data_IF_458102880546
#
_entry.id   IF_458102880546
#
_cell.length_a   1.000
_cell.length_b   1.000
_cell.length_c   1.000
_cell.angle_alpha   90.00
_cell.angle_beta   90.00
_cell.angle_gamma   90.00
#
_symmetry.space_group_name_H-M   'P 1'
#
loop_
_entity.id
_entity.type
_entity.pdbx_description
1 polymer ?
#
# COMPACT_ATOMS: atom_id res chain seq x y z
N UNK A 1 -47.08 -41.04 3.61
CA UNK A 1 -48.02 -40.31 4.07
C UNK A 1 -48.06 -41.03 6.00
N UNK A 2 -48.81 -40.05 6.58
CA UNK A 2 -48.61 -39.78 8.14
C UNK A 2 -47.26 -39.88 8.70
N UNK A 3 -47.19 -38.49 9.11
CA UNK A 3 -46.59 -38.03 10.69
C UNK A 3 -46.98 -38.85 11.53
N UNK A 4 -46.10 -39.01 12.92
CA UNK A 4 -46.23 -38.89 13.90
C UNK A 4 -45.41 -38.92 14.90
N UNK A 5 -45.03 -37.75 15.57
CA UNK A 5 -44.27 -37.35 17.06
C UNK A 5 -45.52 -37.90 17.81
N UNK A 6 -45.04 -37.75 19.43
CA UNK A 6 -43.68 -37.29 20.13
C UNK A 6 -42.92 -38.34 20.93
N UNK A 7 -42.44 -37.93 22.27
CA UNK A 7 -42.68 -36.98 23.19
C UNK A 7 -41.00 -36.29 23.78
N UNK A 8 -41.13 -35.05 24.67
CA UNK A 8 -40.08 -35.10 25.32
C UNK A 8 -39.83 -35.69 26.55
N UNK A 9 -38.50 -35.62 27.04
CA UNK A 9 -38.12 -34.47 28.91
C UNK A 9 -36.69 -35.02 29.26
N UNK A 10 -36.11 -34.15 29.93
CA UNK A 10 -34.77 -34.31 31.34
C UNK A 10 -33.53 -35.21 30.65
N UNK A 11 -32.92 -34.82 31.14
CA UNK A 11 -31.88 -33.89 31.66
C UNK A 11 -30.59 -33.59 32.12
N UNK A 12 -29.82 -32.76 32.34
CA UNK A 12 -29.00 -32.41 32.82
C UNK A 12 -27.70 -33.02 32.38
N UNK A 13 -26.58 -32.18 32.11
CA UNK A 13 -25.05 -32.24 32.17
C UNK A 13 -24.38 -33.45 31.90
N UNK A 14 -23.48 -32.98 31.15
CA UNK A 14 -22.04 -33.28 30.94
C UNK A 14 -21.60 -32.62 29.88
N UNK A 15 -20.51 -31.60 30.05
CA UNK A 15 -19.17 -31.49 30.68
C UNK A 15 -18.13 -32.21 28.99
N UNK A 16 -17.70 -31.15 28.35
CA UNK A 16 -16.84 -31.68 27.78
C UNK A 16 -16.66 -30.34 26.54
N UNK A 17 -15.61 -29.33 27.10
CA UNK A 17 -14.19 -29.44 26.69
C UNK A 17 -14.63 -28.98 24.76
N UNK A 18 -14.20 -27.36 24.79
CA UNK A 18 -14.49 -26.67 23.55
C UNK A 18 -12.86 -25.95 23.39
N UNK A 19 -11.80 -26.82 23.06
CA UNK A 19 -10.63 -26.86 22.42
C UNK A 19 -10.37 -25.71 21.46
N UNK A 20 -10.36 -24.46 21.58
CA UNK A 20 -10.25 -23.68 20.15
C UNK A 20 -8.76 -24.04 20.22
N UNK A 21 -8.29 -24.38 19.02
CA UNK A 21 -6.68 -24.77 18.11
C UNK A 21 -6.59 -23.69 17.47
N UNK A 22 -5.77 -22.97 17.93
CA UNK A 22 -4.61 -21.36 16.64
C UNK A 22 -3.51 -22.01 16.22
N UNK A 23 -3.55 -22.26 15.26
CA UNK A 23 -2.50 -22.78 14.76
C UNK A 23 -1.12 -21.91 14.35
N UNK A 24 -0.34 -21.91 14.95
CA UNK A 24 0.99 -21.13 13.98
C UNK A 24 2.23 -21.98 14.53
N UNK A 25 2.13 -22.29 13.06
CA UNK A 25 3.39 -23.54 12.73
C UNK A 25 4.43 -22.38 11.78
N UNK A 26 5.51 -22.96 12.38
CA UNK A 26 7.03 -23.33 11.97
C UNK A 26 8.10 -23.84 12.64
N UNK A 27 8.55 -25.01 13.17
CA UNK A 27 9.03 -26.05 12.32
C UNK A 27 8.30 -27.36 12.71
N UNK A 28 7.73 -28.22 12.40
CA UNK A 28 7.03 -29.76 12.96
C UNK A 28 6.47 -29.80 13.59
N UNK A 29 5.05 -30.42 14.10
CA UNK A 29 3.98 -30.12 14.81
C UNK A 29 4.26 -30.75 15.87
N UNK A 30 3.97 -30.31 17.24
CA UNK A 30 3.38 -31.18 18.58
C UNK A 30 3.00 -30.74 20.24
N UNK A 31 3.40 -29.14 20.16
CA UNK A 31 3.01 -28.72 21.18
C UNK A 31 2.27 -27.39 21.38
N UNK A 32 1.33 -27.43 22.13
CA UNK A 32 0.68 -26.18 22.48
C UNK A 32 0.23 -25.82 23.82
N UNK A 33 0.67 -24.83 24.70
CA UNK A 33 0.16 -24.63 26.07
C UNK A 33 -0.70 -23.37 25.99
N UNK A 34 -1.83 -23.78 26.74
CA UNK A 34 -2.38 -22.49 26.98
C UNK A 34 -2.34 -22.22 28.55
N UNK A 35 -2.36 -21.19 28.84
CA UNK A 35 -1.87 -19.84 30.86
C UNK A 35 -3.95 -19.58 30.31
N UNK A 36 -4.46 -20.10 31.27
CA UNK A 36 -5.72 -19.30 31.44
C UNK A 36 -5.52 -18.24 32.58
N UNK A 37 -6.16 -16.92 31.77
CA UNK A 37 -5.74 -15.68 32.52
C UNK A 37 -6.69 -15.36 33.71
N UNK A 38 -6.80 -16.11 34.52
CA UNK A 38 -8.04 -15.46 35.60
C UNK A 38 -8.43 -14.11 35.67
N UNK A 39 -9.64 -13.97 35.20
CA UNK A 39 -10.45 -12.38 35.80
C UNK A 39 -11.06 -11.91 33.86
N UNK A 40 -10.84 -12.05 33.18
CA UNK A 40 -11.72 -11.78 31.49
C UNK A 40 -12.62 -12.66 31.22
N UNK A 41 -14.07 -12.01 31.73
CA UNK A 41 -14.87 -12.58 30.86
C UNK A 41 -14.79 -12.45 29.28
N UNK A 42 -14.31 -13.36 28.67
CA UNK A 42 -14.19 -13.22 27.65
C UNK A 42 -15.21 -13.97 26.78
N UNK A 43 -15.96 -13.38 26.76
CA UNK A 43 -17.68 -13.65 25.34
C UNK A 43 -17.02 -13.49 24.00
N UNK A 44 -16.61 -14.58 23.44
CA UNK A 44 -16.49 -14.62 21.92
C UNK A 44 -15.21 -13.79 21.63
N UNK A 45 -14.01 -13.49 22.11
CA UNK A 45 -13.08 -12.68 21.95
C UNK A 45 -13.19 -11.34 22.29
N UNK A 46 -13.99 -10.82 22.53
CA UNK A 46 -13.89 -9.13 23.07
C UNK A 46 -14.10 -9.28 24.69
N UNK A 47 -13.03 -8.75 24.74
CA UNK A 47 -12.78 -7.78 26.19
C UNK A 47 -13.15 -6.56 26.79
N UNK A 48 -14.54 -7.18 27.52
CA UNK A 48 -15.37 -6.42 28.52
C UNK A 48 -14.46 -5.32 29.30
N UNK A 49 -14.39 -4.33 29.51
CA UNK A 49 -14.25 -3.72 30.73
C UNK A 49 -14.50 -3.49 31.84
N UNK A 50 -13.61 -3.73 32.95
CA UNK A 50 -13.67 -3.86 34.22
C UNK A 50 -14.40 -3.09 34.92
N UNK A 51 -14.42 -3.27 36.34
CA UNK A 51 -15.21 -2.47 37.00
C UNK A 51 -14.14 -1.00 36.99
N UNK A 52 -12.76 -1.61 37.20
CA UNK A 52 -12.18 0.00 37.26
C UNK A 52 -12.19 0.75 36.23
N UNK A 53 -11.92 0.70 34.88
CA UNK A 53 -12.11 1.32 33.79
C UNK A 53 -13.58 2.25 34.05
N UNK A 54 -14.38 1.13 34.27
CA UNK A 54 -15.82 2.15 34.37
C UNK A 54 -16.28 2.92 35.34
N UNK A 55 -15.06 3.04 36.31
CA UNK A 55 -15.22 3.60 37.16
C UNK A 55 -14.36 5.06 36.80
N UNK A 56 -13.49 5.17 36.59
CA UNK A 56 -12.69 5.58 35.80
C UNK A 56 -13.53 6.88 34.52
N UNK A 57 -14.11 6.08 33.84
CA UNK A 57 -15.12 7.04 33.15
C UNK A 57 -16.13 7.64 33.88
N UNK A 58 -17.15 6.96 34.84
CA UNK A 58 -17.75 7.98 35.26
C UNK A 58 -17.73 9.05 36.31
N UNK A 59 -15.76 8.96 36.81
CA UNK A 59 -15.48 9.89 37.37
C UNK A 59 -15.54 10.93 36.93
N UNK A 60 -14.80 10.60 35.29
CA UNK A 60 -14.64 11.70 34.35
C UNK A 60 -15.51 12.53 34.03
N UNK A 61 -16.87 11.87 33.80
CA UNK A 61 -17.96 12.52 33.54
C UNK A 61 -18.86 13.00 34.75
N UNK A 62 -18.44 12.86 36.07
CA UNK A 62 -18.97 13.88 37.19
C UNK A 62 -17.93 15.28 37.06
N UNK A 63 -17.02 14.90 36.73
CA UNK A 63 -15.69 16.28 36.76
C UNK A 63 -15.98 17.31 36.00
N UNK A 64 -16.75 16.68 34.92
CA UNK A 64 -17.22 17.43 33.64
C UNK A 64 -18.41 18.13 33.88
N UNK A 65 -19.66 17.59 34.69
CA UNK A 65 -20.70 17.99 35.13
C UNK A 65 -20.45 19.03 36.41
N UNK A 66 -19.05 18.83 36.75
CA UNK A 66 -18.98 19.66 38.11
C UNK A 66 -18.37 21.06 37.59
N UNK A 67 -17.74 20.89 36.04
CA UNK A 67 -16.84 22.06 35.47
C UNK A 67 -15.69 22.05 35.75
N UNK A 68 -15.21 20.83 36.20
CA UNK A 68 -13.53 20.41 36.31
C UNK A 68 -12.92 20.30 35.32
N UNK A 69 -13.24 20.75 34.26
CA UNK A 69 -12.24 19.65 32.76
C UNK A 69 -10.93 19.20 32.60
N UNK A 70 -10.18 19.85 33.32
CA UNK A 70 -8.74 19.78 33.26
C UNK A 70 -8.53 18.03 34.14
N UNK A 71 -9.28 18.33 35.06
CA UNK A 71 -9.13 16.97 35.59
C UNK A 71 -9.81 15.65 35.30
N UNK A 72 -10.90 16.01 34.86
CA UNK A 72 -11.48 15.41 34.10
C UNK A 72 -10.85 14.68 32.74
N UNK A 73 -10.30 15.43 31.95
CA UNK A 73 -9.48 15.18 30.56
C UNK A 73 -7.66 14.40 30.95
N UNK A 74 -7.94 14.36 32.02
CA UNK A 74 -6.35 13.86 32.77
C UNK A 74 -7.07 12.02 33.00
N UNK A 75 -8.03 12.23 33.11
CA UNK A 75 -8.35 10.32 33.62
C UNK A 75 -9.19 9.94 32.07
N UNK A 76 -9.68 10.93 31.43
CA UNK A 76 -9.86 10.40 29.84
C UNK A 76 -8.61 10.23 28.99
N UNK A 77 -7.72 10.73 28.91
CA UNK A 77 -6.60 10.58 28.49
C UNK A 77 -6.17 9.41 29.16
N UNK A 78 -5.83 8.83 29.92
CA UNK A 78 -5.53 7.62 30.55
C UNK A 78 -6.08 6.29 30.06
N UNK A 79 -7.58 6.63 29.69
CA UNK A 79 -8.07 5.22 29.14
C UNK A 79 -7.77 5.66 27.51
N UNK A 80 -7.26 6.35 26.91
CA UNK A 80 -7.27 6.76 25.91
C UNK A 80 -5.70 6.00 25.27
N UNK A 81 -4.84 6.07 26.72
CA UNK A 81 -3.26 4.85 26.83
C UNK A 81 -3.64 3.50 26.95
N UNK A 82 -4.41 3.10 27.08
CA UNK A 82 -4.69 1.51 26.99
C UNK A 82 -4.18 1.30 25.62
N UNK A 83 -3.18 0.24 25.41
CA UNK A 83 -2.76 -0.32 24.85
C UNK A 83 -3.71 -1.33 23.47
N UNK A 84 -4.96 -1.65 24.61
CA UNK A 84 -6.30 -2.21 23.57
C UNK A 84 -7.31 -1.73 24.34
N UNK A 85 -8.47 -2.02 23.67
CA UNK A 85 -9.67 -1.01 23.57
C UNK A 85 -10.52 -2.01 24.31
N UNK A 86 -11.88 -1.21 24.76
CA UNK A 86 -12.52 -2.16 26.09
C UNK A 86 -13.73 -1.84 25.59
N UNK A 87 -14.82 -3.45 25.19
CA UNK A 87 -16.49 -3.04 25.15
C UNK A 87 -16.63 -2.84 26.58
N UNK A 88 -18.05 -1.60 26.54
CA UNK A 88 -18.60 -0.83 27.49
C UNK A 88 -19.76 -1.81 27.61
N UNK A 89 -20.48 -2.21 28.61
CA UNK A 89 -21.99 -2.89 28.88
C UNK A 89 -22.73 -2.07 28.60
N UNK A 90 -23.96 -2.62 27.85
CA UNK A 90 -25.13 -2.16 27.74
C UNK A 90 -25.91 -2.08 29.38
N UNK A 91 -26.39 -0.58 29.56
CA UNK A 91 -27.05 -0.34 30.66
C UNK A 91 -28.11 -1.27 30.89
N UNK A 92 -28.45 -1.68 32.42
CA UNK A 92 -29.37 -2.75 32.45
C UNK A 92 -30.52 -2.46 32.00
N UNK A 93 -31.20 -1.24 31.80
CA UNK A 93 -32.37 -0.56 31.47
C UNK A 93 -32.32 -0.76 29.96
N UNK A 94 -31.40 -1.06 29.24
CA UNK A 94 -31.26 -1.47 28.05
C UNK A 94 -30.60 -2.90 27.86
N UNK A 95 -31.01 -3.71 28.17
CA UNK A 95 -30.80 -5.26 28.03
C UNK A 95 -30.67 -5.48 26.23
N UNK A 96 -31.23 -4.87 25.46
CA UNK A 96 -31.34 -4.90 24.13
C UNK A 96 -29.81 -4.36 23.33
N UNK A 97 -29.27 -3.40 23.89
CA UNK A 97 -28.41 -2.18 23.55
C UNK A 97 -27.18 -3.06 23.01
N UNK A 98 -26.23 -2.22 22.30
CA UNK A 98 -25.11 -2.55 21.73
C UNK A 98 -23.78 -2.13 22.20
N UNK A 99 -23.04 -3.56 22.39
CA UNK A 99 -21.58 -3.05 23.31
C UNK A 99 -20.99 -2.10 22.34
N UNK A 100 -20.74 -0.76 23.48
CA UNK A 100 -19.82 0.13 22.98
C UNK A 100 -18.12 -0.24 23.42
N UNK A 101 -17.56 0.48 21.77
CA UNK A 101 -16.08 0.88 22.52
C UNK A 101 -16.31 1.91 23.62
N UNK A 102 -14.97 1.83 24.63
CA UNK A 102 -14.59 2.66 25.66
C UNK A 102 -14.02 3.69 24.95
N UNK A 103 -13.57 3.64 23.72
CA UNK A 103 -12.25 4.30 23.57
C UNK A 103 -13.19 5.31 22.32
N UNK A 104 -14.00 4.69 22.02
CA UNK A 104 -15.21 5.13 21.26
C UNK A 104 -15.96 6.00 22.09
N UNK A 105 -16.15 5.86 22.72
CA UNK A 105 -17.13 6.89 23.94
C UNK A 105 -16.61 8.07 24.70
N UNK A 106 -15.25 7.12 24.81
CA UNK A 106 -14.03 8.50 25.08
C UNK A 106 -13.92 9.50 24.57
N UNK A 107 -13.75 9.26 23.05
CA UNK A 107 -13.27 10.52 22.08
C UNK A 107 -15.28 11.19 21.90
N UNK A 108 -16.12 10.38 21.69
CA UNK A 108 -17.62 11.04 22.02
C UNK A 108 -17.71 12.16 23.56
N UNK A 109 -17.42 11.49 24.50
CA UNK A 109 -16.93 12.93 25.59
C UNK A 109 -16.43 14.20 25.14
N UNK A 110 -15.10 14.02 24.62
CA UNK A 110 -14.23 14.93 24.48
C UNK A 110 -15.19 15.69 23.12
N UNK A 111 -15.25 15.24 22.40
CA UNK A 111 -16.02 15.85 21.46
C UNK A 111 -17.08 16.91 22.02
N UNK A 112 -18.53 16.45 22.81
CA UNK A 112 -19.17 17.18 23.66
C UNK A 112 -18.88 18.09 24.09
N UNK A 113 -17.61 18.24 25.05
CA UNK A 113 -17.32 18.99 25.68
C UNK A 113 -17.63 20.33 24.98
N UNK A 114 -18.04 21.17 26.18
CA UNK A 114 -18.05 23.12 25.76
C UNK A 114 -17.13 23.59 25.86
N UNK A 115 -17.18 24.55 24.45
CA UNK A 115 -16.15 25.25 24.51
C UNK A 115 -14.63 25.39 25.16
N UNK A 116 -14.99 25.66 26.65
CA UNK A 116 -13.93 25.83 27.83
C UNK A 116 -13.38 24.28 28.03
N UNK A 117 -13.58 23.43 28.20
CA UNK A 117 -13.08 22.48 28.05
C UNK A 117 -12.41 21.86 26.68
N UNK A 118 -13.21 22.17 25.68
CA UNK A 118 -12.04 21.85 24.05
C UNK A 118 -11.26 22.72 23.99
N UNK A 119 -11.19 23.93 24.41
CA UNK A 119 -9.81 24.97 24.61
C UNK A 119 -8.96 24.17 25.75
N UNK A 120 -8.90 23.89 26.88
CA UNK A 120 -8.52 23.38 27.54
C UNK A 120 -7.63 21.85 27.09
N UNK A 121 -8.62 21.14 26.27
CA UNK A 121 -7.59 19.71 25.77
C UNK A 121 -6.83 20.04 24.81
N UNK A 122 -7.14 21.47 23.75
CA UNK A 122 -6.36 21.69 22.60
C UNK A 122 -4.69 22.08 23.53
N UNK A 123 -5.22 23.05 24.39
CA UNK A 123 -3.67 23.59 25.09
C UNK A 123 -2.94 22.70 25.24
N UNK A 124 -4.07 21.13 25.92
CA UNK A 124 -2.90 20.43 26.97
C UNK A 124 -1.77 19.72 25.93
N UNK A 125 -2.91 19.06 24.72
CA UNK A 125 -2.02 17.93 24.09
C UNK A 125 -2.19 17.85 22.66
N UNK A 126 -2.40 19.49 22.20
CA UNK A 126 -1.96 19.69 20.74
C UNK A 126 -0.23 19.90 20.69
N UNK A 127 0.52 20.49 21.60
CA UNK A 127 1.81 20.57 21.34
C UNK A 127 2.69 19.08 20.93
N UNK A 128 2.10 17.95 21.97
CA UNK A 128 2.62 16.94 21.80
C UNK A 128 2.27 16.07 20.76
N UNK A 129 0.77 16.15 20.28
CA UNK A 129 0.15 15.63 19.11
C UNK A 129 1.02 16.44 17.81
N UNK A 130 1.72 17.40 17.28
CA UNK A 130 2.32 18.03 16.64
C UNK A 130 3.78 17.29 16.34
N UNK A 131 4.19 17.32 17.51
CA UNK A 131 5.79 16.68 17.68
C UNK A 131 5.34 15.37 17.51
N UNK A 132 4.80 14.33 17.68
CA UNK A 132 4.39 12.64 16.95
C UNK A 132 4.03 12.53 15.96
N UNK A 133 3.54 13.74 15.11
CA UNK A 133 2.65 13.77 13.87
C UNK A 133 3.90 14.20 12.98
N UNK A 134 4.82 15.16 13.58
CA UNK A 134 5.84 15.31 12.74
C UNK A 134 6.89 13.98 12.37
N UNK A 135 7.44 13.37 13.80
CA UNK A 135 8.31 12.21 13.56
C UNK A 135 7.62 11.04 12.91
N UNK A 136 6.30 10.68 12.71
CA UNK A 136 5.54 9.76 12.19
C UNK A 136 6.03 10.00 10.46
N UNK A 137 5.68 11.50 10.26
CA UNK A 137 5.97 11.82 8.67
C UNK A 137 7.43 11.67 8.06
N UNK A 138 8.23 12.61 8.75
CA UNK A 138 9.69 12.28 8.75
C UNK A 138 10.22 10.65 8.60
N UNK A 139 9.87 9.92 9.91
CA UNK A 139 9.95 8.06 9.87
C UNK A 139 9.07 7.85 8.35
N UNK A 140 8.32 8.15 7.72
CA UNK A 140 7.27 7.24 7.63
C UNK A 140 6.47 6.19 8.37
N UNK A 141 6.28 6.38 9.78
CA UNK A 141 6.17 5.17 10.69
C UNK A 141 4.35 5.44 10.83
N UNK A 142 4.05 3.89 10.01
CA UNK A 142 2.09 3.77 10.40
C UNK A 142 2.06 3.76 11.30
N UNK A 143 2.40 3.13 12.67
CA UNK A 143 2.04 3.04 13.52
C UNK A 143 2.00 4.17 14.82
N UNK A 144 3.18 5.40 14.27
CA UNK A 144 2.92 6.45 15.11
C UNK A 144 2.23 7.15 14.47
N UNK A 145 1.57 6.83 13.18
CA UNK A 145 0.88 8.11 12.64
C UNK A 145 -0.68 7.15 12.97
N UNK A 146 -0.77 6.03 13.62
CA UNK A 146 -2.19 5.32 14.33
C UNK A 146 -2.45 6.03 15.57
N UNK A 147 -1.08 6.00 16.33
CA UNK A 147 -1.35 6.27 17.86
C UNK A 147 -1.41 7.89 17.73
N UNK A 148 -0.76 8.65 17.00
CA UNK A 148 -1.37 10.04 16.71
C UNK A 148 -2.70 10.47 16.90
N UNK A 149 -3.18 9.68 15.29
CA UNK A 149 -5.21 9.92 15.41
C UNK A 149 -5.80 8.84 16.40
N UNK A 150 -5.30 8.00 17.04
CA UNK A 150 -5.49 7.12 18.32
C UNK A 150 -5.97 8.20 19.93
N UNK A 151 -4.58 8.75 20.00
CA UNK A 151 -4.71 9.54 21.30
C UNK A 151 -5.21 10.62 21.08
N UNK A 152 -4.94 11.59 20.38
CA UNK A 152 -4.56 12.93 19.58
C UNK A 152 -6.30 13.35 18.96
N UNK A 153 -6.69 12.19 18.95
CA UNK A 153 -7.92 12.78 17.20
C UNK A 153 -8.61 13.99 17.17
N UNK A 154 -8.77 14.88 18.64
CA UNK A 154 -9.60 16.04 18.06
C UNK A 154 -8.57 17.21 18.08
N UNK A 155 -7.48 16.97 17.98
CA UNK A 155 -6.74 18.08 17.51
C UNK A 155 -6.02 18.27 16.42
N UNK A 156 -5.88 19.67 15.77
CA UNK A 156 -5.55 19.16 14.34
C UNK A 156 -4.01 18.37 13.97
N UNK A 157 -3.27 17.84 14.63
CA UNK A 157 -2.65 16.63 14.24
C UNK A 157 -3.17 15.46 14.33
N UNK A 158 -4.21 15.06 15.01
CA UNK A 158 -4.57 13.80 14.90
C UNK A 158 -5.68 14.10 13.94
N UNK A 159 -6.10 14.86 13.68
CA UNK A 159 -6.79 14.63 12.32
C UNK A 159 -6.26 14.54 10.74
N UNK A 160 -5.09 15.02 11.19
CA UNK A 160 -4.08 14.86 9.87
C UNK A 160 -3.58 13.88 10.07
N UNK A 161 -3.38 13.26 10.81
CA UNK A 161 -3.06 11.99 11.42
C UNK A 161 -3.98 10.94 10.47
N UNK A 162 -5.14 11.14 10.75
CA UNK A 162 -6.39 10.15 10.46
C UNK A 162 -6.91 10.47 8.67
N UNK A 163 -6.36 11.60 8.72
CA UNK A 163 -6.64 12.01 7.10
C UNK A 163 -5.41 11.38 5.98
N UNK A 164 -4.47 11.42 6.57
CA UNK A 164 -3.10 10.34 6.13
C UNK A 164 -3.36 8.97 6.14
N UNK A 165 -3.87 8.20 7.31
CA UNK A 165 -4.26 6.94 6.76
C UNK A 165 -5.50 6.67 6.00
N UNK A 166 -6.35 7.24 5.81
CA UNK A 166 -7.60 7.90 5.02
C UNK A 166 -6.82 7.53 3.29
N UNK A 167 -5.96 8.26 3.21
CA UNK A 167 -5.03 8.26 2.23
C UNK A 167 -4.24 6.59 1.86
N UNK A 168 -3.40 6.65 3.15
CA UNK A 168 -3.11 5.07 2.64
C UNK A 168 -4.08 4.22 2.54
N UNK A 169 -5.18 3.85 3.17
CA UNK A 169 -5.97 2.66 2.75
C UNK A 169 -6.98 2.79 1.59
N UNK A 170 -7.21 4.27 1.17
CA UNK A 170 -7.41 4.93 -0.37
C UNK A 170 -6.04 4.18 -1.39
N UNK A 171 -5.04 4.54 -1.47
CA UNK A 171 -3.91 4.46 -2.34
C UNK A 171 -3.45 2.92 -2.28
N UNK A 172 -3.98 1.95 -1.49
CA UNK A 172 -3.47 0.50 -1.36
C UNK A 172 -4.93 -0.50 -1.58
N UNK A 173 -5.88 0.46 -2.53
CA UNK A 173 -7.16 -0.33 -2.84
C UNK A 173 -8.03 -0.84 -1.82
N UNK A 174 -7.60 -0.48 -0.33
CA UNK A 174 -9.08 -0.51 0.45
C UNK A 174 -10.29 0.40 0.93
N UNK A 175 -11.12 0.35 0.15
CA UNK A 175 -11.82 1.31 -0.10
C UNK A 175 -12.69 1.34 0.78
N UNK A 176 -13.42 0.14 1.28
CA UNK A 176 -14.01 0.23 2.52
C UNK A 176 -13.62 1.26 4.09
N UNK A 177 -12.39 0.37 4.11
CA UNK A 177 -11.63 1.50 5.14
C UNK A 177 -11.47 2.98 4.82
N UNK A 178 -11.11 2.65 3.85
CA UNK A 178 -10.64 4.40 3.89
C UNK A 178 -12.35 5.05 3.71
N UNK A 179 -13.26 4.99 3.11
CA UNK A 179 -14.60 5.49 3.15
C UNK A 179 -15.15 5.79 4.61
N UNK A 180 -14.78 5.05 5.63
CA UNK A 180 -15.10 4.77 6.90
C UNK A 180 -14.16 5.92 7.64
N UNK A 181 -13.24 5.90 7.41
CA UNK A 181 -12.05 6.73 7.90
C UNK A 181 -12.26 8.16 7.55
N UNK A 182 -12.59 8.53 6.11
CA UNK A 182 -12.26 9.49 5.34
C UNK A 182 -14.12 10.14 6.42
N UNK A 183 -15.38 9.52 6.82
CA UNK A 183 -16.71 9.48 6.90
C UNK A 183 -16.42 10.12 8.56
N UNK A 184 -15.60 9.45 9.22
CA UNK A 184 -15.27 9.60 10.83
C UNK A 184 -14.81 11.27 10.77
N UNK A 185 -13.49 11.65 10.08
CA UNK A 185 -13.42 13.04 9.93
C UNK A 185 -14.63 13.90 9.52
N UNK A 186 -14.94 13.61 8.30
CA UNK A 186 -16.56 14.13 7.72
C UNK A 186 -17.49 14.67 9.24
N UNK A 187 -17.72 13.84 9.96
CA UNK A 187 -18.65 13.87 10.97
C UNK A 187 -18.37 14.98 11.86
N UNK A 188 -16.86 15.29 11.92
CA UNK A 188 -16.54 17.04 12.73
C UNK A 188 -16.16 17.45 11.77
N UNK A 189 -16.88 19.02 11.99
CA UNK A 189 -16.78 20.12 11.33
C UNK A 189 -15.52 20.67 11.39
N UNK A 190 -14.69 21.16 11.80
CA UNK A 190 -13.75 21.29 12.12
C UNK A 190 -12.82 20.96 11.43
N UNK A 191 -12.73 19.83 11.65
CA UNK A 191 -11.72 18.20 10.73
C UNK A 191 -12.13 18.53 9.47
N UNK A 192 -13.60 18.74 9.00
CA UNK A 192 -14.50 18.82 7.51
C UNK A 192 -13.43 19.58 6.62
N UNK A 193 -14.27 20.77 7.31
CA UNK A 193 -13.45 21.85 6.74
C UNK A 193 -11.95 22.37 5.78
N UNK A 194 -11.15 22.11 6.79
CA UNK A 194 -9.67 21.54 6.26
C UNK A 194 -9.72 21.07 4.86
N UNK A 195 -10.64 19.96 4.61
CA UNK A 195 -10.42 18.99 3.39
C UNK A 195 -11.28 19.02 2.63
N UNK A 196 -12.44 19.82 2.73
CA UNK A 196 -13.83 20.05 1.89
C UNK A 196 -13.23 20.80 0.50
N UNK A 197 -13.58 20.96 -0.72
CA UNK A 197 -14.47 19.77 -0.74
C UNK A 197 -13.95 18.29 -0.89
N UNK A 198 -12.64 18.21 -1.33
CA UNK A 198 -12.12 16.91 -1.66
C UNK A 198 -12.36 15.71 -0.46
N UNK A 199 -12.70 15.69 0.38
CA UNK A 199 -12.86 14.69 1.59
C UNK A 199 -13.96 14.10 1.07
N UNK A 200 -15.29 14.87 0.70
CA UNK A 200 -16.81 14.69 0.18
C UNK A 200 -16.61 13.44 -0.83
N UNK A 201 -15.30 14.13 -1.58
CA UNK A 201 -15.33 13.60 -3.12
C UNK A 201 -14.77 12.29 -2.68
N UNK A 202 -13.50 12.11 -2.01
CA UNK A 202 -12.58 10.96 -1.40
C UNK A 202 -13.40 9.37 -0.96
N UNK A 203 -14.41 10.23 -0.18
CA UNK A 203 -15.24 9.61 0.63
C UNK A 203 -16.43 8.80 -0.53
N UNK A 204 -16.91 9.78 -1.56
CA UNK A 204 -17.50 8.82 -2.83
C UNK A 204 -17.16 8.01 -3.31
N UNK A 205 -15.87 8.58 -3.74
CA UNK A 205 -15.00 7.73 -5.01
C UNK A 205 -14.71 6.31 -3.94
N UNK A 206 -14.28 6.21 -2.48
CA UNK A 206 -14.34 5.05 -1.80
C UNK A 206 -15.55 4.13 -1.74
N UNK A 207 -16.82 5.04 -1.83
CA UNK A 207 -17.79 4.29 -1.48
C UNK A 207 -18.16 3.38 -2.87
N UNK A 208 -17.89 4.21 -4.27
CA UNK A 208 -17.74 3.48 -5.37
C UNK A 208 -17.17 2.56 -5.72
N UNK A 209 -16.18 2.59 -5.27
CA UNK A 209 -14.60 1.49 -5.55
C UNK A 209 -15.11 0.27 -4.41
N UNK A 210 -15.67 0.56 -3.27
CA UNK A 210 -16.46 -0.16 -2.25
C UNK A 210 -17.67 -1.38 -3.21
N UNK A 211 -18.06 -0.66 -4.20
CA UNK A 211 -19.53 -1.42 -4.63
C UNK A 211 -20.66 -0.91 -4.12
N UNK A 212 -20.51 0.55 -3.62
CA UNK A 212 -21.85 1.22 -2.49
C UNK A 212 -21.91 2.29 -3.80
N UNK A 213 -22.60 2.38 -4.48
CA UNK A 213 -23.03 3.50 -5.31
C UNK A 213 -23.98 4.45 -4.63
N UNK A 214 -25.22 3.74 -3.89
CA UNK A 214 -26.13 4.17 -3.01
C UNK A 214 -24.85 5.15 -1.88
N UNK A 215 -24.38 5.11 -1.19
CA UNK A 215 -23.74 5.47 -0.44
C UNK A 215 -22.96 6.81 -0.72
N UNK A 216 -22.25 6.60 -1.83
CA UNK A 216 -21.54 7.22 -3.17
C UNK A 216 -22.59 8.42 -3.32
N UNK A 217 -23.60 7.99 -3.73
CA UNK A 217 -24.45 9.34 -4.34
C UNK A 217 -25.03 10.28 -3.36
N UNK A 218 -25.55 9.24 -2.01
CA UNK A 218 -26.16 10.42 -1.00
C UNK A 218 -24.36 11.30 -0.28
N UNK A 219 -23.24 11.03 -0.58
CA UNK A 219 -22.60 11.75 -0.08
C UNK A 219 -22.42 13.02 -1.34
N UNK A 220 -22.21 12.66 -2.34
CA UNK A 220 -22.37 13.90 -3.54
C UNK A 220 -23.66 14.83 -3.16
N UNK A 221 -25.03 14.32 -3.05
CA UNK A 221 -26.01 14.53 -2.83
C UNK A 221 -25.99 15.98 -1.58
N UNK A 222 -25.60 15.21 -0.72
CA UNK A 222 -25.40 16.30 0.70
C UNK A 222 -24.00 17.35 0.39
N UNK A 223 -23.05 17.17 -0.90
CA UNK A 223 -22.13 18.12 -0.96
C UNK A 223 -22.45 19.19 -1.78
N UNK A 224 -23.52 18.64 -2.86
CA UNK A 224 -24.46 19.35 -3.44
C UNK A 224 -25.14 20.60 -2.81
N UNK A 225 -26.25 20.14 -1.85
CA UNK A 225 -27.19 21.23 -1.28
C UNK A 225 -26.01 22.01 -0.05
N UNK A 226 -24.83 21.47 0.28
CA UNK A 226 -24.20 22.23 1.35
C UNK A 226 -23.37 23.39 0.57
N UNK A 227 -23.87 23.50 -0.87
CA UNK A 227 -22.98 24.38 -1.59
C UNK A 227 -21.05 24.13 -1.25
N UNK A 228 -21.04 23.35 -1.05
CA UNK A 228 -19.46 22.88 -0.87
C UNK A 228 -18.55 22.54 -2.02
N UNK A 229 -19.45 22.12 -3.00
CA UNK A 229 -18.78 21.88 -4.26
C UNK A 229 -18.41 23.27 -5.40
N UNK A 230 -19.09 23.70 -5.09
CA UNK A 230 -18.73 25.90 -5.59
C UNK A 230 -17.16 25.78 -5.84
N UNK A 231 -16.26 25.15 -4.87
CA UNK A 231 -14.63 25.48 -4.88
C UNK A 231 -14.06 24.10 -5.18
N UNK A 232 -14.81 23.38 -6.11
CA UNK A 232 -14.01 22.02 -6.32
C UNK A 232 -13.03 22.53 -7.83
N UNK A 233 -11.77 22.00 -7.67
CA UNK A 233 -10.75 22.25 -8.93
C UNK A 233 -10.23 20.69 -9.07
N UNK A 234 -10.73 20.31 -10.13
CA UNK A 234 -9.73 18.61 -10.59
C UNK A 234 -9.30 18.96 -11.62
N UNK A 235 -8.33 17.78 -11.41
CA UNK A 235 -6.72 18.33 -12.18
C UNK A 235 -6.59 19.21 -13.13
N UNK A 236 -6.57 20.72 -12.02
CA UNK A 236 -6.35 21.75 -12.15
C UNK A 236 -7.56 22.96 -13.13
N UNK A 237 -8.43 22.46 -12.69
CA UNK A 237 -9.73 22.78 -13.70
C UNK A 237 -11.14 23.32 -12.82
N UNK A 238 -11.36 24.25 -13.20
CA UNK A 238 -13.09 23.80 -11.89
C UNK A 238 -14.07 23.35 -12.47
N UNK A 239 -14.81 22.37 -12.49
CA UNK A 239 -15.33 21.38 -12.72
C UNK A 239 -16.89 21.59 -11.73
N UNK A 240 -17.80 21.47 -12.58
CA UNK A 240 -19.65 21.28 -12.04
C UNK A 240 -19.32 20.08 -11.46
N UNK A 241 -20.45 19.93 -10.16
CA UNK A 241 -20.70 18.82 -9.73
C UNK A 241 -21.54 18.60 -10.62
N UNK A 242 -22.08 16.97 -10.53
CA UNK A 242 -23.06 16.36 -11.23
C UNK A 242 -23.05 16.57 -12.88
N UNK A 243 -22.19 17.52 -13.20
CA UNK A 243 -22.63 18.42 -14.63
C UNK A 243 -24.67 18.22 -14.95
N UNK A 244 -24.58 18.24 -16.06
CA UNK A 244 -25.76 18.12 -16.29
C UNK A 244 -27.12 17.09 -16.34
N UNK A 245 -26.72 15.30 -15.77
CA UNK A 245 -27.20 14.20 -15.84
C UNK A 245 -27.60 14.70 -14.48
N UNK A 246 -27.11 15.08 -13.73
CA UNK A 246 -27.86 15.05 -12.43
C UNK A 246 -28.04 13.91 -11.33
N UNK A 247 -26.91 12.84 -12.62
CA UNK A 247 -27.13 11.19 -11.33
C UNK A 247 -25.70 11.23 -10.93
N UNK A 248 -25.74 11.44 -9.74
CA UNK A 248 -24.65 11.22 -8.59
C UNK A 248 -23.32 10.04 -8.93
N UNK A 249 -24.04 8.91 -8.98
CA UNK A 249 -22.78 7.47 -9.31
C UNK A 249 -22.51 7.80 -10.71
N UNK A 250 -23.19 7.77 -11.60
CA UNK A 250 -22.96 8.03 -13.00
C UNK A 250 -21.70 8.95 -12.91
N UNK A 251 -22.35 10.22 -12.88
CA UNK A 251 -21.21 11.27 -12.67
C UNK A 251 -19.72 11.22 -12.48
N UNK A 252 -19.94 10.07 -11.52
CA UNK A 252 -18.83 9.70 -10.89
C UNK A 252 -17.95 8.91 -11.59
N UNK A 253 -18.86 7.65 -11.91
CA UNK A 253 -18.06 6.30 -12.74
C UNK A 253 -17.45 6.97 -14.12
N UNK A 254 -18.56 8.46 -15.01
CA UNK A 254 -17.97 8.89 -15.69
C UNK A 254 -16.46 9.43 -15.58
N UNK A 255 -16.77 10.65 -14.53
CA UNK A 255 -14.90 10.95 -14.09
C UNK A 255 -14.06 9.97 -13.99
N UNK A 256 -14.22 8.51 -13.64
CA UNK A 256 -13.15 7.40 -13.57
C UNK A 256 -12.85 7.01 -15.27
N UNK A 257 -13.99 6.74 -15.39
CA UNK A 257 -13.80 5.73 -17.07
C UNK A 257 -13.25 6.80 -17.97
N UNK A 258 -14.06 8.37 -18.14
CA UNK A 258 -13.02 8.78 -19.00
C UNK A 258 -11.69 9.31 -18.94
N UNK A 259 -11.19 9.17 -17.66
CA UNK A 259 -9.42 8.92 -17.54
C UNK A 259 -8.82 7.72 -17.95
N UNK A 260 -9.30 6.44 -17.32
CA UNK A 260 -8.36 5.04 -18.24
C UNK A 260 -9.17 5.01 -19.93
N UNK A 261 -10.29 5.76 -20.11
CA UNK A 261 -10.24 5.64 -21.80
C UNK A 261 -9.75 6.60 -22.48
N UNK A 262 -8.83 8.10 -22.08
CA UNK A 262 -8.03 8.48 -22.75
C UNK A 262 -6.80 8.26 -22.49
N UNK A 263 -6.57 6.69 -21.83
CA UNK A 263 -5.65 6.44 -21.78
C UNK A 263 -5.13 5.03 -22.36
N UNK A 264 -6.32 4.83 -22.47
CA UNK A 264 -6.24 3.37 -23.45
C UNK A 264 -6.37 3.55 -24.68
N UNK A 265 -5.42 4.26 -24.56
CA UNK A 265 -4.50 4.32 -26.45
C UNK A 265 -4.51 2.60 -26.80
N UNK A 266 -5.23 2.62 -28.11
CA UNK A 266 -4.80 1.18 -28.77
C UNK A 266 -3.22 1.19 -29.21
N UNK A 267 -2.66 1.04 -27.90
CA UNK A 267 -1.21 0.76 -28.12
C UNK A 267 -0.97 -0.23 -28.26
N UNK A 268 -0.67 -0.50 -30.25
CA UNK A 268 0.24 -1.61 -30.25
C UNK A 268 1.82 -1.23 -29.95
N UNK A 269 1.95 -0.67 -29.42
CA UNK A 269 3.22 0.10 -28.77
C UNK A 269 3.58 0.58 -27.77
N UNK A 270 4.34 0.00 -27.06
CA UNK A 270 4.58 0.36 -25.87
C UNK A 270 6.16 0.68 -25.55
N UNK A 271 6.27 2.08 -26.29
CA UNK A 271 7.46 2.79 -26.45
C UNK A 271 8.46 3.50 -25.60
N UNK A 272 7.78 3.49 -24.08
CA UNK A 272 8.46 3.53 -22.91
C UNK A 272 8.49 2.86 -21.77
N UNK A 273 8.68 2.65 -20.56
CA UNK A 273 8.24 1.99 -19.71
C UNK A 273 6.88 3.02 -18.83
N UNK A 274 6.08 1.68 -18.18
CA UNK A 274 4.66 1.87 -18.19
C UNK A 274 3.99 2.74 -19.34
N UNK A 275 3.77 2.93 -20.43
CA UNK A 275 3.43 2.95 -21.74
C UNK A 275 3.26 4.72 -22.05
N UNK A 276 3.47 5.20 -21.21
CA UNK A 276 2.87 7.34 -21.33
C UNK A 276 3.83 7.46 -20.93
N UNK A 277 3.86 8.85 -21.23
CA UNK A 277 4.68 9.87 -20.29
C UNK A 277 4.46 10.42 -19.14
N UNK A 278 3.44 9.75 -18.44
CA UNK A 278 2.56 10.48 -17.47
C UNK A 278 2.87 8.23 -16.42
N UNK A 279 3.43 7.85 -17.47
CA UNK A 279 4.00 6.30 -16.53
C UNK A 279 2.64 5.40 -15.96
N UNK A 280 1.43 5.68 -16.51
CA UNK A 280 0.49 4.90 -15.74
C UNK A 280 -0.17 4.53 -17.46
N UNK A 281 -0.26 4.43 -17.96
CA UNK A 281 -0.75 3.69 -19.27
C UNK A 281 -1.58 2.35 -19.04
N UNK A 282 -2.94 2.31 -19.41
CA UNK A 282 -3.69 1.15 -19.19
C UNK A 282 -3.67 0.52 -20.52
N UNK A 283 -3.56 -0.85 -20.46
CA UNK A 283 -3.98 -1.75 -21.31
C UNK A 283 -5.63 -2.94 -21.31
N UNK A 284 -5.98 -2.87 -21.86
CA UNK A 284 -7.23 -3.71 -21.62
C UNK A 284 -7.32 -4.81 -21.14
N UNK A 285 -7.83 -5.74 -20.39
CA UNK A 285 -7.24 -6.46 -19.66
C UNK A 285 -7.26 -7.84 -20.01
N UNK A 286 -5.87 -8.45 -20.53
CA UNK A 286 -5.78 -9.68 -21.58
C UNK A 286 -6.76 -10.19 -21.50
N UNK A 287 -7.21 -11.04 -22.30
CA UNK A 287 -7.58 -12.73 -21.75
C UNK A 287 -6.48 -13.36 -21.64
N UNK A 288 -6.18 -14.44 -20.33
CA UNK A 288 -5.53 -15.43 -20.24
C UNK A 288 -5.21 -16.41 -21.48
N UNK A 289 -3.95 -16.15 -22.00
CA UNK A 289 -4.58 -16.85 -23.29
C UNK A 289 -3.33 -17.95 -23.01
N UNK A 290 -3.66 -19.36 -22.99
CA UNK A 290 -2.70 -20.50 -22.43
C UNK A 290 -1.97 -20.62 -23.42
N UNK A 291 -1.43 -19.94 -24.39
CA UNK A 291 -0.40 -20.28 -25.60
C UNK A 291 0.35 -18.96 -25.49
N UNK A 292 2.01 -19.84 -25.14
CA UNK A 292 2.70 -18.61 -24.99
C UNK A 292 3.07 -18.45 -26.92
N UNK A 293 2.85 -17.67 -27.53
CA UNK A 293 3.03 -17.39 -28.74
C UNK A 293 5.02 -17.41 -29.21
N UNK A 294 5.52 -17.05 -28.36
CA UNK A 294 7.04 -17.94 -28.39
C UNK A 294 7.65 -16.85 -26.73
N UNK A 295 8.99 -17.44 -26.66
CA UNK A 295 9.52 -17.12 -25.53
C UNK A 295 11.20 -16.47 -26.11
N UNK A 296 11.52 -15.42 -25.58
CA UNK A 296 13.42 -15.28 -25.59
C UNK A 296 13.83 -15.22 -23.98
N UNK A 297 15.12 -15.83 -24.06
CA UNK A 297 16.01 -15.66 -22.74
C UNK A 297 16.62 -14.32 -23.04
N UNK A 298 16.41 -13.36 -21.94
CA UNK A 298 16.59 -12.22 -21.55
C UNK A 298 17.80 -12.12 -20.71
N UNK A 299 18.71 -12.75 -20.13
CA UNK A 299 19.51 -12.89 -19.94
C UNK A 299 20.87 -13.24 -20.93
N UNK A 300 20.30 -14.10 -21.72
CA UNK A 300 22.06 -14.91 -22.60
C UNK A 300 21.77 -14.78 -23.76
N UNK A 301 21.11 -13.90 -24.40
CA UNK A 301 21.23 -13.94 -25.88
C UNK A 301 22.60 -13.02 -26.46
N UNK A 302 23.40 -14.06 -26.81
CA UNK A 302 24.61 -13.80 -27.78
C UNK A 302 25.72 -12.30 -27.28
N UNK A 303 26.39 -12.51 -26.57
CA UNK A 303 27.91 -13.04 -26.67
C UNK A 303 28.16 -14.31 -25.71
N UNK A 304 27.14 -14.54 -24.76
CA UNK A 304 28.02 -15.36 -24.07
C UNK A 304 27.93 -16.49 -24.09
N UNK A 305 26.97 -17.03 -25.50
CA UNK A 305 26.82 -18.11 -26.23
C UNK A 305 28.49 -18.79 -26.69
N UNK A 306 29.25 -17.94 -27.04
CA UNK A 306 30.66 -18.49 -27.33
C UNK A 306 31.56 -18.59 -26.13
N UNK A 307 31.21 -18.97 -25.34
CA UNK A 307 32.14 -19.40 -23.83
C UNK A 307 30.80 -20.31 -23.03
N UNK A 308 30.94 -21.38 -22.85
CA UNK A 308 30.12 -22.41 -22.08
C UNK A 308 29.96 -22.54 -20.89
N UNK A 309 31.04 -22.32 -20.53
CA UNK A 309 31.95 -22.68 -19.11
C UNK A 309 31.32 -20.89 -18.45
N UNK A 310 31.61 -20.00 -18.68
CA UNK A 310 30.56 -18.89 -18.26
C UNK A 310 29.42 -18.65 -18.45
N UNK A 311 28.97 -19.30 -19.33
CA UNK A 311 27.02 -19.47 -19.35
C UNK A 311 26.56 -20.21 -17.96
N UNK A 312 27.23 -21.10 -18.03
CA UNK A 312 27.52 -22.02 -16.68
C UNK A 312 27.30 -21.63 -15.30
N UNK A 313 28.45 -21.00 -15.49
CA UNK A 313 28.87 -19.91 -14.16
C UNK A 313 27.25 -19.16 -13.93
N UNK A 314 27.05 -18.37 -14.73
CA UNK A 314 25.72 -17.63 -14.62
C UNK A 314 24.85 -18.12 -14.15
N UNK A 315 24.62 -19.07 -15.12
CA UNK A 315 23.17 -19.95 -14.78
C UNK A 315 22.98 -20.74 -13.07
N UNK A 316 23.91 -20.95 -12.85
CA UNK A 316 24.36 -21.48 -11.44
C UNK A 316 24.08 -20.23 -10.53
N UNK A 317 24.87 -19.17 -10.92
CA UNK A 317 24.86 -18.34 -9.79
C UNK A 317 23.19 -17.49 -9.29
N UNK A 318 22.71 -17.51 -11.05
CA UNK A 318 21.03 -17.01 -10.93
C UNK A 318 20.26 -18.13 -10.19
N UNK A 319 20.46 -19.43 -10.35
CA UNK A 319 19.64 -20.23 -10.10
C UNK A 319 20.17 -20.54 -8.30
N UNK A 320 21.05 -20.00 -8.19
CA UNK A 320 21.59 -19.54 -6.26
C UNK A 320 20.70 -18.56 -5.86
N UNK A 321 20.40 -17.39 -6.24
CA UNK A 321 19.75 -16.49 -5.99
C UNK A 321 18.31 -16.22 -6.09
N UNK A 322 17.85 -17.09 -6.99
CA UNK A 322 16.48 -17.44 -7.18
C UNK A 322 16.25 -17.94 -5.87
N UNK A 323 16.38 -19.14 -5.44
CA UNK A 323 16.56 -20.10 -4.68
C UNK A 323 16.83 -19.33 -3.05
N UNK A 324 17.86 -18.73 -2.86
CA UNK A 324 17.73 -17.52 -1.68
C UNK A 324 16.71 -16.65 -1.64
N UNK A 325 15.84 -15.98 -2.12
CA UNK A 325 15.19 -15.04 -2.34
C UNK A 325 13.83 -16.09 -2.00
N UNK A 326 13.46 -17.30 -2.91
CA UNK A 326 11.85 -17.58 -2.72
C UNK A 326 12.28 -18.36 -1.21
N UNK A 327 13.61 -18.83 -0.58
CA UNK A 327 13.21 -18.70 1.11
C UNK A 327 13.18 -18.04 1.99
N UNK A 328 12.97 -16.43 1.08
CA UNK A 328 12.41 -15.56 1.80
C UNK A 328 11.44 -15.11 1.71
N UNK A 329 10.60 -16.05 1.42
CA UNK A 329 9.25 -14.95 0.52
C UNK A 329 9.40 -13.20 -0.23
N UNK A 330 10.46 -13.76 -0.74
CA UNK A 330 10.51 -12.24 -1.80
C UNK A 330 10.12 -12.43 -2.81
N UNK A 331 9.26 -12.21 -3.67
CA UNK A 331 8.53 -12.11 -4.70
C UNK A 331 9.10 -10.40 -5.45
N UNK A 332 10.22 -10.25 -6.53
CA UNK A 332 10.56 -9.36 -7.14
C UNK A 332 9.97 -9.26 -8.65
N UNK A 333 9.78 -8.51 -9.00
CA UNK A 333 9.51 -8.16 -10.28
C UNK A 333 10.77 -7.94 -11.07
N UNK A 334 11.31 -7.91 -12.03
CA UNK A 334 12.87 -7.63 -13.35
C UNK A 334 12.30 -5.92 -13.25
N UNK A 335 13.88 -5.64 -12.76
CA UNK A 335 14.26 -4.12 -13.11
C UNK A 335 14.09 -3.36 -14.84
N UNK A 336 13.42 -4.94 -15.44
CA UNK A 336 13.75 -4.59 -16.95
C UNK A 336 12.72 -4.72 -17.57
N UNK A 337 12.06 -3.76 -18.35
CA UNK A 337 10.83 -3.49 -19.19
C UNK A 337 10.91 -3.24 -20.30
N UNK A 338 10.49 -4.34 -21.27
CA UNK A 338 10.91 -4.41 -22.74
C UNK A 338 10.53 -3.08 -23.25
N UNK A 339 10.23 -2.57 -24.69
CA UNK A 339 9.31 -1.98 -25.46
C UNK A 339 8.76 -3.02 -26.40
N UNK A 340 7.39 -2.22 -26.96
CA UNK A 340 7.11 -2.70 -28.12
C UNK A 340 6.96 -1.55 -29.08
N UNK A 341 7.77 -1.61 -30.74
CA UNK A 341 7.72 -0.90 -31.12
C UNK A 341 7.59 -1.11 -32.67
N UNK A 342 6.76 -0.80 -33.56
CA UNK A 342 6.54 -0.80 -34.96
C UNK A 342 6.61 -2.58 -35.21
N UNK A 343 6.13 -3.62 -34.03
CA UNK A 343 5.85 -4.78 -34.06
C UNK A 343 7.33 -5.17 -34.23
N UNK A 344 8.08 -4.77 -33.15
CA UNK A 344 9.30 -5.43 -32.58
C UNK A 344 9.28 -5.48 -31.21
N UNK A 345 9.36 -6.10 -30.62
CA UNK A 345 9.70 -6.14 -29.02
C UNK A 345 11.59 -6.12 -28.60
N UNK A 346 11.57 -4.83 -28.46
CA UNK A 346 13.41 -4.23 -27.90
C UNK A 346 13.45 -4.67 -26.36
N UNK A 347 14.46 -5.70 -26.04
CA UNK A 347 14.76 -5.78 -24.90
C UNK A 347 16.08 -5.91 -24.68
N UNK A 348 16.13 -5.68 -23.26
CA UNK A 348 17.55 -5.55 -22.65
C UNK A 348 18.12 -7.13 -22.07
N UNK A 349 18.85 -7.49 -22.54
CA UNK A 349 20.04 -8.28 -22.06
C UNK A 349 21.14 -8.27 -20.99
N UNK A 350 21.80 -8.86 -20.41
CA UNK A 350 22.82 -8.66 -19.44
C UNK A 350 23.72 -8.04 -19.91
N UNK A 351 24.27 -8.13 -21.63
CA UNK A 351 25.28 -7.55 -22.16
C UNK A 351 24.85 -6.57 -23.53
N UNK A 352 23.57 -6.41 -23.45
CA UNK A 352 23.56 -5.82 -24.92
C UNK A 352 21.92 -5.33 -24.73
N UNK A 353 21.18 -4.76 -25.92
CA UNK A 353 20.34 -4.47 -26.00
C UNK A 353 19.58 -5.25 -27.70
N UNK A 354 18.60 -5.74 -27.57
CA UNK A 354 18.10 -6.84 -28.79
C UNK A 354 16.95 -6.38 -29.00
N UNK A 355 15.99 -6.59 -30.41
CA UNK A 355 15.46 -6.36 -30.95
C UNK A 355 14.41 -8.09 -31.87
N UNK A 356 13.46 -8.35 -31.52
CA UNK A 356 12.80 -9.24 -31.95
C UNK A 356 11.72 -9.32 -32.40
N UNK A 357 10.68 -10.15 -33.73
CA UNK A 357 9.99 -10.00 -33.87
C UNK A 357 8.58 -9.82 -33.32
N UNK A 358 7.14 -9.24 -32.98
CA UNK A 358 6.19 -9.38 -32.03
C UNK A 358 5.84 -10.76 -32.87
N UNK A 359 5.49 -11.02 -34.12
CA UNK A 359 4.44 -11.94 -33.85
C UNK A 359 5.10 -13.19 -34.20
N UNK A 360 6.50 -13.51 -34.73
CA UNK A 360 7.25 -15.02 -34.74
C UNK A 360 8.46 -15.29 -33.75
N UNK A 361 8.74 -13.90 -32.65
CA UNK A 361 9.59 -13.96 -31.92
C UNK A 361 11.29 -13.94 -32.58
N UNK A 362 11.19 -14.23 -33.71
CA UNK A 362 12.43 -14.36 -34.64
C UNK A 362 13.73 -12.94 -33.99
N UNK A 363 14.82 -13.39 -34.14
CA UNK A 363 15.26 -12.28 -33.96
C UNK A 363 15.53 -11.14 -35.23
N UNK A 364 15.52 -9.82 -34.76
CA UNK A 364 15.62 -8.71 -35.68
C UNK A 364 17.27 -8.30 -36.32
N UNK A 365 17.55 -7.67 -34.89
CA UNK A 365 18.61 -6.53 -34.76
C UNK A 365 19.29 -6.83 -32.92
N UNK A 366 20.73 -6.70 -33.19
CA UNK A 366 20.90 -6.37 -31.99
C UNK A 366 21.39 -4.86 -32.18
N UNK A 367 21.37 -4.06 -31.14
CA UNK A 367 22.34 -2.88 -30.76
C UNK A 367 23.25 -3.35 -29.25
N UNK A 368 24.80 -3.07 -30.31
CA UNK A 368 26.01 -3.14 -29.17
C UNK A 368 26.03 -2.05 -27.88
N UNK A 369 26.10 -2.63 -26.80
CA UNK A 369 25.72 -1.73 -25.69
C UNK A 369 26.42 -2.30 -24.73
N UNK A 370 27.92 -2.28 -24.57
CA UNK A 370 29.01 -2.81 -23.91
C UNK A 370 28.84 -2.45 -21.62
N UNK A 371 28.48 -3.44 -21.26
CA UNK A 371 28.22 -2.91 -19.92
C UNK A 371 29.66 -3.73 -19.70
N UNK A 372 30.72 -2.90 -19.49
CA UNK A 372 32.06 -2.54 -18.54
C UNK A 372 32.17 -3.47 -17.49
N UNK A 373 30.85 -3.51 -16.65
CA UNK A 373 30.74 -4.03 -15.67
C UNK A 373 30.81 -5.63 -15.77
N UNK A 374 29.86 -5.98 -16.98
CA UNK A 374 29.98 -7.30 -16.93
C UNK A 374 31.25 -8.41 -17.81
N UNK A 375 31.69 -6.97 -18.22
CA UNK A 375 32.94 -7.19 -19.02
C UNK A 375 34.42 -7.83 -18.02
N UNK A 376 34.58 -7.07 -16.86
CA UNK A 376 35.29 -7.02 -15.77
C UNK A 376 35.18 -8.62 -15.14
N UNK A 377 33.35 -8.81 -15.24
CA UNK A 377 33.49 -10.10 -14.09
C UNK A 377 34.09 -11.29 -14.96
N UNK A 378 33.54 -11.14 -16.31
CA UNK A 378 33.45 -12.47 -17.55
C UNK A 378 35.41 -12.13 -17.86
N UNK A 379 35.88 -11.48 -17.95
CA UNK A 379 37.58 -11.17 -18.84
C UNK A 379 37.18 -11.05 -20.11
N UNK A 380 36.01 -10.63 -20.67
CA UNK A 380 35.36 -10.62 -22.18
C UNK A 380 36.73 -9.42 -22.95
N UNK A 381 37.28 -8.43 -22.20
CA UNK A 381 37.93 -7.29 -22.58
C UNK A 381 39.52 -7.39 -22.64
N UNK A 382 40.12 -8.82 -22.45
CA UNK A 382 41.08 -9.30 -21.96
C UNK A 382 42.43 -8.64 -21.06
N UNK A 383 41.40 -8.01 -20.34
CA UNK A 383 41.51 -7.51 -18.96
C UNK A 383 41.78 -8.46 -17.57
N UNK A 384 42.77 -8.40 -16.82
CA UNK A 384 42.46 -9.33 -15.60
C UNK A 384 41.68 -9.97 -15.24
N UNK A 385 40.44 -10.60 -15.22
CA UNK A 385 39.27 -10.81 -14.32
C UNK A 385 39.21 -10.70 -13.11
N UNK A 386 38.79 -9.74 -13.01
CA UNK A 386 38.36 -9.12 -11.14
C UNK A 386 38.61 -10.59 -10.15
N UNK A 387 39.51 -9.93 -9.42
CA UNK A 387 40.17 -10.94 -8.27
C UNK A 387 38.76 -10.84 -7.24
N UNK A 388 38.22 -12.26 -6.70
CA UNK A 388 36.69 -12.35 -6.35
C UNK A 388 35.44 -12.30 -7.05
N UNK A 389 35.86 -12.19 -8.20
CA UNK A 389 34.63 -11.70 -9.21
C UNK A 389 33.49 -12.60 -8.75
N UNK A 390 33.81 -13.91 -9.12
CA UNK A 390 32.68 -15.30 -8.35
C UNK A 390 32.09 -14.88 -7.24
N UNK A 391 32.94 -14.17 -6.17
CA UNK A 391 32.26 -14.04 -4.81
C UNK A 391 31.24 -12.75 -5.01
N UNK A 392 31.45 -12.16 -5.59
CA UNK A 392 30.62 -10.82 -5.91
C UNK A 392 29.42 -10.89 -7.58
N UNK A 393 29.65 -11.55 -8.24
CA UNK A 393 28.66 -12.50 -9.35
C UNK A 393 27.53 -12.23 -9.05
N UNK A 394 27.17 -13.21 -7.70
CA UNK A 394 25.96 -12.79 -7.79
C UNK A 394 25.10 -11.76 -6.82
N UNK A 395 26.16 -10.80 -6.60
CA UNK A 395 25.17 -9.70 -5.67
C UNK A 395 25.18 -8.50 -6.89
N UNK A 396 26.15 -8.68 -8.13
CA UNK A 396 25.98 -7.92 -9.20
C UNK A 396 25.03 -8.31 -10.33
N UNK A 397 24.51 -9.69 -10.21
CA UNK A 397 23.35 -10.40 -11.02
C UNK A 397 22.16 -9.49 -10.24
N UNK A 398 22.39 -9.95 -8.77
CA UNK A 398 21.10 -9.33 -8.12
C UNK A 398 20.32 -8.11 -8.35
N UNK A 399 21.54 -7.14 -8.20
CA UNK A 399 21.91 -5.76 -8.73
C UNK A 399 20.88 -5.76 -9.98
N UNK A 400 21.67 -6.22 -11.22
CA UNK A 400 21.32 -5.62 -12.13
C UNK A 400 20.36 -6.78 -13.14
N UNK A 401 19.31 -7.44 -12.37
CA UNK A 401 18.21 -8.62 -12.74
C UNK A 401 16.76 -7.59 -12.36
N UNK A 402 17.25 -7.12 -10.72
CA UNK A 402 16.24 -6.64 -9.99
C UNK A 402 15.91 -5.47 -9.35
N UNK A 403 17.17 -5.29 -9.18
CA UNK A 403 17.13 -3.87 -8.23
C UNK A 403 17.67 -2.46 -9.33
N UNK A 404 18.15 -2.46 -10.45
CA UNK A 404 18.98 -1.14 -11.25
C UNK A 404 17.87 -1.52 -12.73
N UNK A 405 16.91 -0.25 -11.86
CA UNK A 405 15.79 0.39 -12.79
C UNK A 405 15.88 1.24 -13.60
N UNK A 406 17.69 1.58 -13.36
CA UNK A 406 18.09 2.80 -14.59
C UNK A 406 18.60 2.10 -15.40
N UNK A 407 19.23 0.94 -15.13
CA UNK A 407 19.72 0.24 -16.51
C UNK A 407 19.00 -0.84 -17.14
N UNK A 408 18.06 -0.96 -16.33
CA UNK A 408 17.20 -2.25 -16.54
C UNK A 408 16.32 -1.04 -17.70
N UNK A 409 15.56 -0.31 -17.83
CA UNK A 409 15.07 0.98 -18.46
C UNK A 409 15.24 1.68 -19.84
N UNK A 410 14.66 0.99 -21.19
CA UNK A 410 15.11 1.83 -22.31
C UNK A 410 13.93 2.52 -22.73
N UNK A 411 13.91 3.35 -23.60
CA UNK A 411 12.73 4.14 -24.33
C UNK A 411 13.15 4.52 -25.70
N UNK A 412 11.98 4.78 -26.51
CA UNK A 412 12.13 5.24 -27.49
C UNK A 412 11.49 6.19 -28.14
N UNK A 413 11.70 7.39 -28.92
CA UNK A 413 10.91 8.11 -30.05
C UNK A 413 10.68 7.61 -31.42
N UNK A 414 10.49 6.12 -31.51
CA UNK A 414 10.41 5.62 -33.09
C UNK A 414 11.34 5.77 -33.92
N UNK A 415 12.50 6.45 -33.96
CA UNK A 415 13.52 6.56 -34.52
C UNK A 415 14.97 6.12 -34.04
N UNK A 416 14.90 6.48 -32.62
CA UNK A 416 15.89 6.39 -31.26
C UNK A 416 15.40 5.50 -30.50
N UNK A 417 16.93 4.70 -29.68
CA UNK A 417 16.32 3.92 -28.75
C UNK A 417 17.19 4.74 -27.86
N UNK A 418 16.98 5.49 -26.72
CA UNK A 418 17.43 5.77 -25.45
C UNK A 418 17.64 4.46 -24.43
N UNK A 419 18.89 4.32 -23.48
CA UNK A 419 19.12 3.74 -22.17
C UNK A 419 20.18 4.33 -21.74
N UNK A 420 20.21 4.09 -20.40
CA UNK A 420 21.27 4.68 -19.64
C UNK A 420 22.88 3.65 -19.68
N UNK A 421 23.68 3.41 -19.66
CA UNK A 421 24.92 2.50 -19.83
C UNK A 421 25.68 2.70 -18.68
N UNK A 422 26.64 1.80 -17.95
CA UNK A 422 27.48 2.27 -17.26
C UNK A 422 26.76 3.09 -15.65
N UNK A 423 25.95 2.56 -15.36
CA UNK A 423 25.62 2.91 -14.01
C UNK A 423 26.35 1.95 -12.51
N UNK A 424 27.27 1.77 -13.58
CA UNK A 424 28.08 1.19 -11.80
C UNK A 424 27.73 -0.01 -11.27
N UNK A 425 28.55 -0.42 -10.42
CA UNK A 425 27.67 -1.78 -9.09
C UNK A 425 28.79 -1.08 -7.71
N UNK A 426 27.90 -0.36 -7.11
CA UNK A 426 28.25 -0.05 -6.00
C UNK A 426 27.87 -0.40 -4.53
N UNK A 427 28.42 -1.97 -4.63
CA UNK A 427 28.59 -2.27 -2.89
C UNK A 427 30.21 -3.00 -2.68
N UNK A 428 30.85 -2.71 -1.89
CA UNK A 428 32.53 -2.91 -1.29
C UNK A 428 32.69 -3.62 -2.21
N UNK A 429 33.79 -3.55 -3.07
CA UNK A 429 34.95 -4.30 -3.68
C UNK A 429 35.75 -3.41 -3.04
N UNK A 430 36.76 -4.42 -2.10
CA UNK A 430 38.17 -4.28 -1.47
C UNK A 430 38.78 -3.54 -2.41
N UNK A 431 39.34 -2.32 -2.68
CA UNK A 431 40.71 -1.57 -3.28
C UNK A 431 40.17 -0.56 -4.43
N UNK A 432 39.05 -0.18 -4.07
CA UNK A 432 38.12 0.96 -5.24
C UNK A 432 37.92 1.92 -3.86
N UNK A 433 38.55 2.53 -3.12
CA UNK A 433 38.08 3.56 -2.34
C UNK A 433 38.55 4.71 -3.43
N UNK A 434 39.70 4.87 -3.95
CA UNK A 434 39.99 6.15 -4.96
C UNK A 434 39.49 6.39 -6.36
N UNK A 435 38.28 6.18 -7.12
CA UNK A 435 37.78 6.28 -8.24
C UNK A 435 36.31 6.58 -7.94
N UNK A 436 36.34 7.76 -8.20
CA UNK A 436 35.27 8.45 -8.56
C UNK A 436 33.66 7.48 -9.27
N UNK A 437 32.89 7.69 -9.09
CA UNK A 437 31.96 7.14 -10.07
C UNK A 437 31.88 7.37 -10.85
N UNK A 438 32.22 6.21 -11.65
CA UNK A 438 32.28 6.06 -13.13
C UNK A 438 31.29 7.47 -13.64
N UNK A 439 31.33 8.28 -14.44
CA UNK A 439 31.07 9.41 -14.84
C UNK A 439 29.46 8.49 -15.85
N UNK A 440 28.42 9.14 -15.44
CA UNK A 440 27.60 8.35 -16.09
C UNK A 440 27.57 9.23 -17.10
N UNK A 441 27.67 8.07 -18.38
CA UNK A 441 27.33 8.38 -19.58
C UNK A 441 26.34 8.98 -19.47
N UNK A 442 26.07 10.16 -20.25
CA UNK A 442 25.00 10.34 -20.97
C UNK A 442 24.09 9.75 -21.78
N UNK A 443 22.97 9.53 -21.73
CA UNK A 443 21.96 8.62 -22.55
C UNK A 443 22.80 8.35 -23.67
N UNK A 444 22.74 6.62 -23.99
CA UNK A 444 23.50 6.35 -25.17
C UNK A 444 22.47 6.53 -26.16
N UNK A 445 22.16 7.37 -27.47
CA UNK A 445 21.75 7.25 -28.23
C UNK A 445 21.76 6.56 -29.59
N UNK A 446 21.11 5.65 -29.26
CA UNK A 446 21.57 4.29 -30.91
C UNK A 446 20.14 4.58 -31.56
N UNK A 447 20.79 4.84 -33.10
CA UNK A 447 19.86 4.60 -34.23
C UNK A 447 18.90 3.61 -34.42
N UNK A 448 17.88 3.41 -34.21
CA UNK A 448 17.30 2.36 -34.11
C UNK A 448 16.04 2.41 -35.00
N UNK A 449 15.99 1.37 -36.41
CA UNK A 449 14.80 1.42 -37.24
C UNK A 449 14.77 2.35 -38.57
#
# INVERSE_FOLDING_TARGET
>A
MSNQTPPRWLGRKCGRVGILILLLGALLPGTVSAQSVSGLDIYGGLIIADRSRTRVLREAQKLIVDGQYADALTYLQRLLELDQDFLLRPNSDNAGGAYVSLRSEVHRIIEKLPPEGREIYLRNNSPVADVLLKQAIEKNDADKLSEVARLYYHTPAGYEATYRIGLQHFDHGEPMTAALIFQRLKQNENAAQRWEPMLSLRIALSWLRAGMPNEAASVLQSMKTSNRASRMVLAGQPRPLLGESGKPAQWLTDLIQNRAASQIARHSEWPIPQGTPARNAVLPVPKPEQSEPWQVDTVFYHPVAEDPALDRELQEAIGRQKRQRAGRSQHMLPSRSPLVVRGSVVSRTLAHLNSHDLESGNFVTEYFSDDKALDRFTGADGDSRMPSAAMYLGQWLDHRLWEDRTNGQISTDGQRLYSVEETGFWRGLPGQEDRHPLPVTPATVLTAF
#
